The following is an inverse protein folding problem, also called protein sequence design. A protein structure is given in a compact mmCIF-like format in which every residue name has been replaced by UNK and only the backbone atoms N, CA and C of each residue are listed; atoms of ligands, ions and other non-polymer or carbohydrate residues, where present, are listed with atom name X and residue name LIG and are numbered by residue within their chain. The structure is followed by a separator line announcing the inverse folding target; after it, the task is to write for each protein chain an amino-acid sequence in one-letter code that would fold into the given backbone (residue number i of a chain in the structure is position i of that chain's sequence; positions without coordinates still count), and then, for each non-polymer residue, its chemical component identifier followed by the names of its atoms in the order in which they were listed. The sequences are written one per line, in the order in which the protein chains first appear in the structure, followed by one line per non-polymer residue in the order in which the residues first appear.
data_IF_838762045244
#
_entry.id   IF_838762045244
#
_cell.length_a   1.000
_cell.length_b   1.000
_cell.length_c   1.000
_cell.angle_alpha   90.00
_cell.angle_beta   90.00
_cell.angle_gamma   90.00
#
_symmetry.space_group_name_H-M   'P 1'
#
loop_
_entity.id
_entity.type
_entity.pdbx_description
1 polymer ?
#
# COMPACT_ATOMS: atom_id res chain seq x y z
N UNK A 1 -40.84 0.40 30.36
CA UNK A 1 -41.61 -0.75 30.98
C UNK A 1 -40.40 -1.72 31.57
N UNK A 2 -40.19 -1.65 33.26
CA UNK A 2 -39.91 -3.20 33.93
C UNK A 2 -38.25 -3.53 33.30
N UNK A 3 -37.38 -3.24 34.23
CA UNK A 3 -36.82 -2.94 35.57
C UNK A 3 -36.59 -4.43 36.23
N UNK A 4 -35.71 -5.34 36.40
CA UNK A 4 -35.50 -5.75 37.67
C UNK A 4 -34.20 -6.19 38.21
N UNK A 5 -34.20 -5.28 39.37
CA UNK A 5 -33.18 -4.93 40.57
C UNK A 5 -32.70 -6.40 41.34
N UNK A 6 -31.65 -6.42 41.76
CA UNK A 6 -31.15 -6.57 43.42
C UNK A 6 -30.24 -6.17 43.68
N UNK A 7 -30.31 -5.37 44.63
CA UNK A 7 -29.26 -5.06 45.67
C UNK A 7 -28.56 -6.13 47.03
N UNK A 8 -27.35 -6.10 47.32
CA UNK A 8 -26.90 -5.87 48.06
C UNK A 8 -26.24 -6.85 48.81
N UNK A 9 -24.83 -6.90 49.49
CA UNK A 9 -24.61 -7.19 51.03
C UNK A 9 -23.76 -7.97 51.10
N UNK A 10 -22.36 -7.48 51.64
CA UNK A 10 -21.32 -8.46 51.94
C UNK A 10 -21.38 -8.27 53.84
N UNK A 11 -20.37 -9.24 54.34
CA UNK A 11 -19.16 -9.49 54.21
C UNK A 11 -18.91 -10.80 54.60
N UNK A 12 -17.32 -11.80 54.28
CA UNK A 12 -16.47 -12.24 54.58
C UNK A 12 -16.83 -14.23 54.55
N UNK A 13 -16.22 -14.97 53.90
CA UNK A 13 -15.52 -15.86 54.34
C UNK A 13 -14.49 -16.62 52.84
N UNK A 14 -13.24 -17.36 53.42
CA UNK A 14 -12.15 -17.52 52.24
C UNK A 14 -12.60 -18.53 50.98
N UNK A 15 -11.77 -18.64 50.14
CA UNK A 15 -11.07 -19.93 49.56
C UNK A 15 -11.11 -20.13 48.18
N UNK A 16 -10.57 -20.36 47.14
CA UNK A 16 -10.62 -21.47 45.79
C UNK A 16 -11.42 -20.50 44.36
N UNK A 17 -10.15 -19.62 44.08
CA UNK A 17 -10.35 -19.52 42.92
C UNK A 17 -10.53 -20.83 41.73
N UNK A 18 -11.66 -21.04 41.29
CA UNK A 18 -11.49 -22.31 39.68
C UNK A 18 -12.58 -21.25 38.70
N UNK A 19 -12.29 -20.64 37.94
CA UNK A 19 -13.11 -19.69 37.18
C UNK A 19 -12.99 -20.16 35.84
N UNK A 20 -14.30 -21.24 35.68
CA UNK A 20 -14.43 -21.59 34.16
C UNK A 20 -14.70 -20.42 33.11
N UNK A 21 -14.22 -20.00 32.15
CA UNK A 21 -14.33 -19.07 31.29
C UNK A 21 -15.65 -19.27 30.52
N UNK A 22 -16.98 -19.01 30.97
CA UNK A 22 -18.07 -19.04 29.72
C UNK A 22 -18.14 -17.97 28.91
N UNK A 23 -18.17 -18.35 27.59
CA UNK A 23 -18.30 -17.87 26.44
C UNK A 23 -19.05 -17.17 26.32
N UNK A 24 -19.10 -15.53 25.82
CA UNK A 24 -19.58 -15.10 25.27
C UNK A 24 -20.12 -15.14 23.56
N UNK A 25 -21.06 -15.67 23.04
CA UNK A 25 -21.55 -15.88 21.91
C UNK A 25 -22.15 -14.72 21.37
N UNK A 26 -20.90 -13.94 20.68
CA UNK A 26 -21.90 -12.59 19.61
C UNK A 26 -22.17 -13.20 18.44
N UNK A 27 -23.14 -13.54 18.01
CA UNK A 27 -23.77 -13.91 16.58
C UNK A 27 -23.78 -13.00 15.44
N UNK A 28 -23.02 -12.38 14.80
CA UNK A 28 -23.09 -12.12 13.45
C UNK A 28 -23.34 -12.64 12.55
N UNK A 29 -24.43 -12.89 11.97
CA UNK A 29 -25.09 -13.47 10.93
C UNK A 29 -24.45 -12.80 9.46
N UNK A 30 -23.66 -12.82 9.08
CA UNK A 30 -22.90 -12.29 7.73
C UNK A 30 -23.70 -12.16 6.60
N UNK A 31 -24.37 -11.61 6.07
CA UNK A 31 -25.64 -11.48 5.18
C UNK A 31 -24.84 -10.69 4.65
N UNK A 32 -24.37 -10.94 2.95
CA UNK A 32 -23.65 -10.18 1.98
C UNK A 32 -24.89 -9.86 1.66
N UNK A 33 -25.11 -8.52 1.32
CA UNK A 33 -25.72 -7.26 1.11
C UNK A 33 -25.18 -7.04 -0.32
N UNK A 34 -25.61 -7.14 -1.67
CA UNK A 34 -24.77 -6.68 -3.01
C UNK A 34 -25.32 -5.51 -2.78
N UNK A 35 -24.41 -4.56 -2.95
CA UNK A 35 -24.55 -2.96 -3.21
C UNK A 35 -24.82 -2.69 -4.57
N UNK A 36 -25.36 -1.98 -4.65
CA UNK A 36 -25.99 -1.68 -5.90
C UNK A 36 -24.38 -1.12 -6.75
N UNK A 37 -24.66 -1.46 -8.42
CA UNK A 37 -23.72 -0.79 -9.49
C UNK A 37 -23.76 0.76 -9.50
N UNK A 38 -23.38 1.53 -8.64
CA UNK A 38 -23.66 3.21 -8.94
C UNK A 38 -22.40 3.24 -9.73
N UNK A 39 -22.48 4.18 -11.04
CA UNK A 39 -21.19 4.32 -11.65
C UNK A 39 -20.15 5.35 -11.43
N UNK A 40 -19.12 5.66 -12.25
CA UNK A 40 -18.20 6.13 -11.91
C UNK A 40 -18.32 7.47 -11.36
N UNK A 41 -17.73 7.46 -9.96
CA UNK A 41 -17.39 8.93 -9.36
C UNK A 41 -16.27 8.97 -9.54
N UNK A 42 -16.02 10.45 -10.16
CA UNK A 42 -14.49 11.09 -10.00
C UNK A 42 -14.51 11.87 -8.59
N UNK A 43 -13.85 11.57 -7.84
CA UNK A 43 -13.43 12.40 -6.48
C UNK A 43 -12.85 13.43 -7.05
N UNK A 44 -13.80 14.78 -6.15
CA UNK A 44 -13.24 16.18 -6.19
C UNK A 44 -11.71 16.35 -5.80
N UNK A 45 -11.72 17.59 -6.26
CA UNK A 45 -9.99 18.47 -6.17
C UNK A 45 -9.25 18.08 -4.23
N UNK A 46 -8.76 16.81 -4.63
CA UNK A 46 -7.94 17.05 -3.09
C UNK A 46 -7.01 17.68 -2.42
N UNK A 47 -7.52 18.12 -1.50
CA UNK A 47 -6.22 19.12 -0.94
C UNK A 47 -4.97 18.53 0.51
N UNK A 48 -3.96 19.44 0.23
CA UNK A 48 -2.98 19.59 1.05
C UNK A 48 -3.33 19.52 2.63
N UNK A 49 -3.90 18.32 3.17
CA UNK A 49 -4.23 18.54 5.05
C UNK A 49 -2.50 18.53 5.41
N UNK A 50 -2.28 20.19 6.00
CA UNK A 50 -0.90 20.11 6.86
C UNK A 50 -1.02 18.89 7.49
N UNK A 51 -0.16 18.34 7.67
CA UNK A 51 0.63 17.53 9.10
C UNK A 51 0.99 18.44 9.70
N UNK A 52 0.90 18.30 11.26
CA UNK A 52 1.32 18.23 12.41
C UNK A 52 1.48 16.82 12.45
N UNK A 53 3.07 16.05 12.75
CA UNK A 53 3.48 15.26 12.67
C UNK A 53 3.36 14.59 14.50
N UNK A 54 2.51 13.62 14.23
CA UNK A 54 1.93 12.77 15.26
C UNK A 54 2.01 11.36 14.95
N UNK A 55 2.97 10.79 14.64
CA UNK A 55 3.03 9.52 14.11
C UNK A 55 3.02 8.51 15.83
N UNK A 56 2.41 7.82 16.40
CA UNK A 56 1.99 7.29 17.82
C UNK A 56 2.79 6.26 17.05
N UNK A 57 4.36 5.80 17.68
CA UNK A 57 4.74 4.83 16.99
C UNK A 57 4.50 4.03 18.37
N UNK A 58 4.20 2.47 18.66
CA UNK A 58 4.15 1.34 19.48
C UNK A 58 5.51 1.17 20.50
N UNK A 59 5.71 2.05 21.19
CA UNK A 59 6.41 1.18 21.92
C UNK A 59 6.74 -0.06 22.67
N UNK A 60 7.97 -0.10 21.61
CA UNK A 60 8.01 -1.59 21.86
C UNK A 60 9.48 -2.50 21.08
N UNK A 61 9.68 -1.55 20.28
CA UNK A 61 10.98 -2.13 19.25
C UNK A 61 12.19 -1.54 19.90
N UNK A 62 12.85 -2.36 20.25
CA UNK A 62 14.14 -2.23 20.63
C UNK A 62 15.58 -1.63 19.15
N UNK A 63 16.07 -0.62 19.39
CA UNK A 63 16.78 -0.16 18.20
C UNK A 63 18.14 -0.88 18.38
N UNK A 64 18.01 -2.11 17.90
CA UNK A 64 20.10 -2.62 17.31
C UNK A 64 20.18 -0.89 16.84
N UNK A 65 22.16 -0.57 17.12
CA UNK A 65 23.15 0.23 16.37
C UNK A 65 23.25 -0.16 15.16
N UNK A 66 23.42 1.09 14.33
CA UNK A 66 24.22 0.31 12.51
C UNK A 66 25.15 -0.11 12.74
N UNK A 67 25.69 -1.24 12.24
CA UNK A 67 26.73 -2.12 12.03
C UNK A 67 27.15 -1.87 10.80
N UNK A 68 28.05 -0.82 10.87
CA UNK A 68 29.25 -0.43 9.68
C UNK A 68 29.63 -1.35 9.38
N UNK A 69 29.33 -1.62 7.66
CA UNK A 69 30.51 -3.06 6.86
C UNK A 69 31.41 -1.77 6.06
N UNK A 70 32.65 -2.60 6.11
CA UNK A 70 33.23 -1.56 4.59
C UNK A 70 32.75 -1.67 3.48
N UNK A 71 33.00 -0.87 2.64
CA UNK A 71 32.36 -0.89 1.34
C UNK A 71 33.73 -1.47 0.58
N UNK A 72 33.52 -2.28 0.39
CA UNK A 72 34.44 -2.81 -1.09
C UNK A 72 33.74 -2.53 -2.56
N UNK A 73 34.45 -2.02 -3.27
CA UNK A 73 33.39 -1.73 -4.28
C UNK A 73 33.45 -3.03 -5.16
N UNK A 74 31.93 -3.15 -5.82
CA UNK A 74 31.41 -3.67 -6.81
C UNK A 74 30.77 -2.86 -7.86
N UNK A 75 31.56 -2.73 -8.90
CA UNK A 75 30.44 -1.93 -9.94
C UNK A 75 29.65 -3.38 -10.49
N UNK A 76 28.75 -3.08 -9.78
CA UNK A 76 27.58 -4.19 -9.43
C UNK A 76 26.01 -2.98 -8.80
N UNK A 77 24.74 -3.64 -9.73
CA UNK A 77 23.64 -3.11 -9.48
C UNK A 77 23.11 -2.90 -7.99
N UNK A 78 23.37 -1.48 -6.98
CA UNK A 78 22.24 -1.35 -6.18
C UNK A 78 21.30 -2.11 -5.79
N UNK A 79 21.75 -2.92 -4.99
CA UNK A 79 20.12 -3.89 -4.75
C UNK A 79 20.29 -3.57 -2.86
N UNK A 80 18.86 -3.25 -2.57
CA UNK A 80 18.56 -3.03 -1.24
C UNK A 80 16.88 -3.57 -0.43
N UNK A 81 17.71 -4.71 0.77
CA UNK A 81 16.51 -5.61 0.72
C UNK A 81 15.69 -4.94 1.85
N UNK A 82 14.56 -5.04 1.77
CA UNK A 82 13.40 -4.68 2.53
C UNK A 82 12.47 -5.59 3.32
N UNK A 83 11.73 -5.45 4.32
CA UNK A 83 10.61 -6.50 4.76
C UNK A 83 9.90 -7.24 3.90
N UNK A 84 9.43 -6.54 2.78
CA UNK A 84 8.28 -7.13 1.68
C UNK A 84 9.25 -7.26 0.21
N UNK A 85 9.83 -6.35 -0.11
CA UNK A 85 10.66 -6.39 -1.52
C UNK A 85 11.73 -5.96 -1.62
N UNK A 86 12.76 -6.66 -2.34
CA UNK A 86 14.04 -5.89 -2.63
C UNK A 86 14.00 -5.38 -3.60
N UNK A 87 14.48 -3.71 -3.73
CA UNK A 87 14.83 -2.94 -4.83
C UNK A 87 15.87 -2.92 -5.50
N UNK A 88 15.75 -3.30 -6.85
CA UNK A 88 17.45 -2.60 -7.46
C UNK A 88 17.28 -1.07 -8.34
N UNK A 89 18.24 -0.40 -8.42
CA UNK A 89 18.15 0.44 -8.85
C UNK A 89 19.00 0.34 -10.28
N UNK A 90 18.66 0.91 -11.77
CA UNK A 90 19.45 0.82 -13.14
C UNK A 90 19.77 2.16 -13.38
N UNK A 91 21.08 2.53 -13.29
CA UNK A 91 21.29 3.78 -14.39
C UNK A 91 20.92 3.95 -15.40
N UNK A 92 21.42 4.96 -16.11
CA UNK A 92 21.38 5.48 -17.49
C UNK A 92 22.08 4.80 -18.15
N UNK A 93 23.17 4.12 -17.80
CA UNK A 93 24.48 3.54 -18.56
C UNK A 93 23.84 2.16 -19.19
N UNK A 94 22.60 1.54 -17.97
CA UNK A 94 22.54 0.09 -17.91
C UNK A 94 21.33 -0.74 -19.25
N UNK A 95 22.13 -0.79 -20.08
CA UNK A 95 20.41 -1.64 -20.95
C UNK A 95 19.16 -2.19 -20.28
N UNK A 96 19.79 -2.29 -19.18
CA UNK A 96 18.51 -3.02 -18.57
C UNK A 96 17.55 -2.17 -18.37
N UNK A 97 17.48 -0.64 -17.83
CA UNK A 97 16.96 0.36 -17.53
C UNK A 97 15.96 0.25 -19.09
N UNK A 98 16.11 0.17 -19.95
CA UNK A 98 15.36 0.37 -21.49
C UNK A 98 14.43 -1.24 -21.63
N UNK A 99 15.24 -2.14 -21.04
CA UNK A 99 14.26 -3.14 -21.15
C UNK A 99 13.10 -3.16 -20.04
N UNK A 100 13.43 -2.14 -19.09
CA UNK A 100 12.18 -1.67 -18.24
C UNK A 100 10.98 -1.33 -18.57
N UNK A 101 11.21 -0.64 -19.50
CA UNK A 101 10.22 0.86 -19.98
C UNK A 101 9.10 0.00 -21.15
N UNK A 102 7.94 0.07 -20.81
CA UNK A 102 6.76 -0.38 -21.43
C UNK A 102 6.52 0.60 -23.14
N UNK A 103 6.58 0.43 -24.37
CA UNK A 103 6.27 0.90 -24.83
C UNK A 103 4.53 0.97 -25.14
N UNK A 104 3.67 1.65 -24.43
CA UNK A 104 2.85 1.97 -24.27
C UNK A 104 2.14 2.16 -26.05
N UNK A 105 2.85 2.76 -27.27
CA UNK A 105 2.20 3.32 -28.01
C UNK A 105 2.58 1.94 -29.38
N UNK A 106 3.22 1.24 -29.05
CA UNK A 106 3.21 -0.24 -29.55
C UNK A 106 2.52 -1.24 -29.02
N UNK A 107 2.29 -1.04 -27.40
CA UNK A 107 1.12 -2.13 -26.62
C UNK A 107 -0.27 -2.25 -27.66
N UNK A 108 -0.74 -3.53 -28.07
CA UNK A 108 -1.90 -3.30 -28.84
C UNK A 108 -2.81 -1.86 -28.64
N UNK A 109 -3.07 -1.67 -29.17
CA UNK A 109 -4.12 0.03 -29.33
C UNK A 109 -5.40 0.04 -29.02
N UNK A 110 -5.79 -1.28 -28.84
CA UNK A 110 -6.89 -1.46 -28.19
C UNK A 110 -7.32 -1.34 -27.04
N UNK A 111 -6.04 -1.99 -26.03
CA UNK A 111 -5.80 -1.78 -24.77
C UNK A 111 -5.54 -0.24 -24.20
N UNK A 112 -4.89 0.26 -24.55
CA UNK A 112 -4.37 1.63 -23.91
C UNK A 112 -5.53 2.75 -24.10
N UNK A 113 -5.78 3.07 -22.66
CA UNK A 113 -6.67 3.73 -22.46
C UNK A 113 -6.30 5.18 -22.27
N UNK A 114 -6.45 6.38 -22.80
CA UNK A 114 -5.64 7.61 -22.73
C UNK A 114 -7.22 8.40 -21.58
N UNK A 115 -6.32 9.23 -20.12
CA UNK A 115 -7.64 9.05 -18.84
C UNK A 115 -7.56 10.42 -19.71
N UNK A 116 -9.18 10.98 -19.84
CA UNK A 116 -9.21 12.40 -20.73
C UNK A 116 -9.25 13.44 -19.10
N UNK A 117 -9.94 13.14 -18.27
CA UNK A 117 -10.17 14.09 -17.24
C UNK A 117 -9.07 14.16 -16.74
N UNK A 118 -8.32 13.10 -16.12
CA UNK A 118 -6.79 13.28 -15.42
C UNK A 118 -5.76 13.88 -16.69
N UNK A 119 -6.07 13.90 -17.93
CA UNK A 119 -5.09 14.79 -18.52
C UNK A 119 -5.17 16.13 -18.78
N UNK A 120 -6.33 16.44 -17.89
CA UNK A 120 -6.96 17.85 -18.46
C UNK A 120 -6.86 18.52 -17.09
N UNK A 121 -6.59 17.74 -16.26
CA UNK A 121 -7.07 18.32 -14.79
C UNK A 121 -6.11 18.56 -14.01
N UNK A 122 -5.99 18.82 -12.90
CA UNK A 122 -5.19 19.40 -11.78
C UNK A 122 -5.50 18.82 -10.59
N UNK A 123 -5.05 17.90 -9.60
CA UNK A 123 -4.88 17.28 -8.61
C UNK A 123 -5.97 16.69 -8.57
N UNK A 124 -6.22 15.91 -9.66
CA UNK A 124 -7.46 14.68 -9.72
C UNK A 124 -7.20 12.82 -9.58
N UNK A 125 -7.79 12.43 -9.27
CA UNK A 125 -7.93 10.98 -8.88
C UNK A 125 -8.91 10.46 -9.69
N UNK A 126 -8.52 9.05 -10.27
CA UNK A 126 -9.55 8.28 -11.21
C UNK A 126 -9.39 6.93 -10.58
N UNK A 127 -10.27 6.37 -10.74
CA UNK A 127 -10.42 4.78 -9.92
C UNK A 127 -10.23 3.85 -10.90
N UNK A 128 -9.51 3.08 -11.30
CA UNK A 128 -9.22 1.67 -12.25
C UNK A 128 -9.75 0.50 -11.28
N UNK A 129 -10.01 -0.75 -12.41
CA UNK A 129 -9.98 -1.94 -11.67
C UNK A 129 -9.06 -2.70 -12.95
N UNK A 130 -8.36 -3.17 -12.13
CA UNK A 130 -7.45 -4.24 -12.36
C UNK A 130 -8.15 -5.45 -12.73
N UNK A 131 -7.09 -6.12 -14.33
CA UNK A 131 -7.84 -7.42 -14.44
C UNK A 131 -7.38 -8.50 -14.19
N UNK A 132 -6.25 -8.15 -13.34
CA UNK A 132 -5.80 -9.65 -12.23
C UNK A 132 -6.00 -8.90 -10.73
N UNK A 133 -5.32 -9.71 -9.97
CA UNK A 133 -5.41 -9.75 -8.51
C UNK A 133 -4.17 -9.12 -8.23
N UNK A 134 -3.63 -8.15 -8.01
CA UNK A 134 -2.04 -7.33 -7.78
C UNK A 134 -1.50 -7.97 -6.10
N UNK A 135 -0.82 -8.54 -5.89
CA UNK A 135 -0.25 -8.48 -4.43
C UNK A 135 0.57 -7.43 -3.64
N UNK A 136 -0.35 -6.29 -3.51
CA UNK A 136 0.76 -5.47 -2.98
C UNK A 136 0.64 -6.02 -1.31
N UNK A 137 1.91 -5.43 -0.90
CA UNK A 137 2.44 -6.19 0.14
C UNK A 137 1.82 -7.64 0.94
N UNK A 138 1.62 -8.42 0.19
CA UNK A 138 0.93 -9.76 -0.32
C UNK A 138 -0.49 -9.45 -0.09
N UNK A 139 -1.71 -8.64 0.43
CA UNK A 139 -2.55 -8.40 0.30
C UNK A 139 -2.90 -8.73 -1.06
N UNK A 140 -3.74 -8.75 -2.05
CA UNK A 140 -4.28 -9.40 -3.19
C UNK A 140 -5.58 -7.79 -3.28
N UNK A 141 -5.46 -7.01 -4.26
CA UNK A 141 -6.16 -5.92 -4.45
C UNK A 141 -6.17 -5.92 -6.25
N UNK A 142 -7.85 -4.71 -6.37
CA UNK A 142 -8.08 -5.29 -7.49
C UNK A 142 -8.90 -3.89 -8.16
N UNK A 143 -8.46 -2.71 -6.76
CA UNK A 143 -9.17 -1.34 -7.20
C UNK A 143 -8.25 -0.75 -6.87
N UNK A 144 -7.66 0.02 -7.42
CA UNK A 144 -6.25 1.36 -7.47
C UNK A 144 -7.05 2.53 -7.78
N UNK A 145 -6.26 3.93 -8.08
CA UNK A 145 -6.94 5.01 -7.84
C UNK A 145 -5.07 5.68 -8.54
N UNK A 146 -5.54 6.05 -9.61
CA UNK A 146 -4.38 7.08 -10.49
C UNK A 146 -4.68 8.37 -10.28
N UNK A 147 -3.63 8.69 -9.74
CA UNK A 147 -3.65 10.13 -9.47
C UNK A 147 -2.53 11.15 -10.22
N UNK A 148 -3.22 12.63 -10.66
CA UNK A 148 -2.67 13.42 -11.74
C UNK A 148 -1.00 13.73 -10.79
N UNK A 149 -0.63 14.17 -9.64
CA UNK A 149 0.55 14.07 -8.51
C UNK A 149 1.79 13.18 -8.96
N UNK A 150 1.23 11.95 -10.22
CA UNK A 150 2.45 10.95 -10.55
C UNK A 150 2.50 9.91 -9.59
N UNK A 151 1.45 9.96 -9.03
CA UNK A 151 1.23 7.90 -7.97
C UNK A 151 -0.05 7.17 -7.73
N UNK A 152 0.09 6.59 -7.60
CA UNK A 152 -1.21 5.34 -7.83
C UNK A 152 -1.66 4.92 -6.12
N UNK A 153 -2.66 5.41 -5.80
CA UNK A 153 -3.38 5.13 -4.44
C UNK A 153 -4.02 3.61 -4.21
N UNK A 154 -3.33 3.04 -3.64
CA UNK A 154 -3.63 1.78 -3.47
C UNK A 154 -4.47 1.18 -2.43
N UNK A 155 -5.26 1.86 -1.59
CA UNK A 155 -6.04 2.10 -0.88
C UNK A 155 -7.77 1.72 -1.37
N UNK A 156 -8.87 1.14 -0.67
CA UNK A 156 -9.90 0.88 -1.07
C UNK A 156 -10.74 1.81 -0.90
N UNK A 157 -10.54 2.93 0.21
CA UNK A 157 -11.79 4.00 0.58
C UNK A 157 -10.45 5.15 0.12
N UNK A 158 -11.30 5.66 -0.63
CA UNK A 158 -10.71 6.90 -1.27
C UNK A 158 -11.07 8.02 -0.43
N UNK A 159 -9.79 9.02 0.14
CA UNK A 159 -9.99 9.93 1.37
C UNK A 159 -9.33 11.13 0.82
N UNK A 160 -9.12 12.23 1.55
CA UNK A 160 -8.78 13.40 1.24
C UNK A 160 -7.19 13.48 1.65
N UNK A 161 -6.34 12.12 2.38
CA UNK A 161 -5.27 11.76 2.43
C UNK A 161 -3.90 11.15 1.75
N UNK A 162 -4.74 11.05 0.30
CA UNK A 162 -3.97 10.06 -0.49
C UNK A 162 -2.56 9.98 -0.22
N UNK A 163 -1.87 10.69 -0.49
CA UNK A 163 -0.57 10.57 -0.52
C UNK A 163 -0.07 10.28 1.04
N UNK A 164 -0.59 10.54 2.14
CA UNK A 164 -0.09 9.85 3.38
C UNK A 164 -0.03 8.44 3.73
N UNK A 165 -0.91 7.93 2.91
CA UNK A 165 -1.78 6.21 3.10
C UNK A 165 -0.89 5.42 1.87
N UNK A 166 -1.59 4.31 1.78
CA UNK A 166 -1.22 3.65 0.77
C UNK A 166 -1.07 3.72 -0.50
N UNK A 167 0.19 4.36 -1.12
CA UNK A 167 0.48 4.64 -2.19
C UNK A 167 1.87 3.36 -2.98
N UNK A 168 2.17 3.57 -4.27
CA UNK A 168 3.50 3.27 -5.19
C UNK A 168 3.47 4.58 -6.00
N UNK A 169 4.15 5.03 -5.81
CA UNK A 169 4.70 6.47 -6.34
C UNK A 169 6.23 6.38 -7.24
N UNK A 170 6.18 5.98 -8.51
CA UNK A 170 7.11 6.18 -9.18
C UNK A 170 7.69 8.29 -8.55
N UNK A 171 7.08 9.01 -9.11
CA UNK A 171 7.50 10.36 -8.69
C UNK A 171 6.43 11.26 -8.06
N UNK A 172 6.43 11.14 -7.05
CA UNK A 172 4.26 11.65 -6.56
C UNK A 172 5.30 13.56 -6.19
N UNK A 173 4.77 14.18 -7.19
CA UNK A 173 4.83 15.94 -6.79
C UNK A 173 3.68 16.56 -7.33
N UNK A 174 3.75 18.16 -7.53
CA UNK A 174 2.75 18.95 -7.85
C UNK A 174 2.58 18.96 -9.56
N UNK A 175 2.52 17.77 -9.67
CA UNK A 175 2.17 17.19 -11.69
C UNK A 175 0.83 18.08 -11.52
N UNK A 176 1.03 19.16 -12.81
CA UNK A 176 -0.47 19.50 -13.38
C UNK A 176 -0.58 19.20 -14.64
N UNK A 177 -0.95 18.00 -15.32
CA UNK A 177 -1.06 17.57 -16.52
C UNK A 177 -2.37 19.03 -17.81
N UNK A 178 -3.12 19.58 -16.57
CA UNK A 178 -3.89 20.18 -17.61
C UNK A 178 -3.35 21.39 -18.06
N UNK A 179 -2.06 21.80 -18.01
CA UNK A 179 -1.00 22.97 -17.90
C UNK A 179 -1.05 22.95 -19.98
N UNK A 180 -0.78 21.65 -19.97
CA UNK A 180 -0.39 21.51 -21.76
C UNK A 180 -1.50 20.31 -22.69
N UNK A 181 -1.71 20.69 -23.71
CA UNK A 181 -2.45 19.66 -24.14
C UNK A 181 -1.36 18.70 -24.86
N UNK A 182 -0.38 18.90 -24.85
CA UNK A 182 0.11 17.56 -25.26
C UNK A 182 0.62 16.74 -23.45
N UNK A 183 0.29 17.08 -22.81
CA UNK A 183 0.15 16.35 -21.35
C UNK A 183 -0.71 14.92 -21.86
N UNK A 184 -0.54 13.75 -21.36
CA UNK A 184 -1.29 12.38 -21.38
C UNK A 184 -0.73 11.98 -19.73
N UNK A 185 -2.13 11.52 -19.29
CA UNK A 185 -2.24 10.39 -18.21
C UNK A 185 -2.43 9.03 -19.39
N UNK A 186 -1.94 8.35 -19.46
CA UNK A 186 -2.11 7.06 -19.81
C UNK A 186 -2.22 6.00 -19.05
N UNK A 187 -2.91 4.62 -19.23
CA UNK A 187 -2.62 3.59 -18.76
C UNK A 187 -3.32 2.22 -19.84
N UNK A 188 -2.59 1.05 -19.18
CA UNK A 188 -2.58 0.05 -20.15
C UNK A 188 -2.89 -1.34 -19.18
N UNK A 189 -3.61 -2.51 -19.74
CA UNK A 189 -3.88 -3.39 -18.94
C UNK A 189 -4.29 -4.47 -19.68
N UNK A 190 -3.07 -5.88 -19.92
CA UNK A 190 -3.20 -7.06 -20.49
C UNK A 190 -3.91 -8.25 -19.71
N UNK A 191 -3.55 -8.00 -18.46
CA UNK A 191 -3.88 -9.59 -17.61
C UNK A 191 -2.59 -9.94 -17.01
N UNK A 192 -1.82 -9.37 -17.34
CA UNK A 192 -0.64 -9.59 -16.90
C UNK A 192 0.63 -8.88 -16.43
N UNK A 193 0.21 -7.51 -16.90
CA UNK A 193 1.12 -6.39 -16.06
C UNK A 193 0.04 -5.02 -16.69
N UNK A 194 -0.37 -4.28 -15.65
CA UNK A 194 -1.00 -2.97 -15.45
C UNK A 194 0.09 -1.77 -15.50
N UNK A 195 0.04 -1.00 -16.68
CA UNK A 195 0.90 0.51 -16.49
C UNK A 195 0.18 1.64 -16.71
N UNK A 196 0.48 2.59 -15.99
CA UNK A 196 0.43 3.47 -16.03
C UNK A 196 1.66 4.62 -16.64
N UNK A 197 1.23 5.21 -17.38
CA UNK A 197 2.33 6.42 -17.93
C UNK A 197 1.85 8.12 -17.66
N UNK A 198 2.58 9.21 -16.97
CA UNK A 198 2.29 9.94 -17.37
C UNK A 198 3.11 11.08 -18.41
N UNK A 199 2.86 11.37 -19.36
CA UNK A 199 3.44 12.01 -20.54
C UNK A 199 3.27 13.15 -20.41
N UNK A 200 4.40 13.92 -20.95
CA UNK A 200 4.90 15.34 -20.64
C UNK A 200 4.35 16.45 -20.07
N UNK A 201 4.09 15.36 -18.50
CA UNK A 201 3.72 16.25 -17.19
C UNK A 201 4.63 17.73 -17.02
N UNK A 202 3.78 18.32 -16.83
CA UNK A 202 4.40 19.60 -15.85
C UNK A 202 4.44 19.84 -14.87
N UNK A 203 5.40 20.53 -13.54
CA UNK A 203 5.20 20.47 -12.52
C UNK A 203 4.52 21.99 -11.93
N UNK A 204 3.20 22.50 -11.43
CA UNK A 204 2.91 23.67 -11.63
C UNK A 204 3.61 24.41 -10.96
N UNK A 205 3.81 25.57 -11.31
CA UNK A 205 5.11 26.89 -11.51
C UNK A 205 6.32 26.54 -11.71
N UNK A 206 6.53 25.47 -12.35
CA UNK A 206 7.95 24.95 -13.18
C UNK A 206 8.14 24.70 -14.09
N UNK A 207 7.01 25.13 -15.21
CA UNK A 207 7.22 24.65 -16.36
C UNK A 207 8.05 24.97 -17.35
N UNK A 208 9.03 26.04 -17.05
CA UNK A 208 10.03 26.65 -17.45
C UNK A 208 11.26 25.47 -17.68
N UNK A 209 11.00 24.58 -16.94
CA UNK A 209 12.08 23.41 -16.19
C UNK A 209 11.94 22.10 -17.66
N UNK A 210 11.17 22.20 -18.20
CA UNK A 210 10.69 21.14 -19.08
C UNK A 210 9.25 19.89 -18.54
N UNK A 211 9.28 19.45 -19.48
CA UNK A 211 8.19 17.98 -18.93
C UNK A 211 8.69 16.81 -18.62
N UNK A 212 7.97 15.93 -17.48
CA UNK A 212 8.64 15.19 -17.11
C UNK A 212 7.32 13.61 -17.95
N UNK A 213 7.98 12.61 -18.10
CA UNK A 213 7.78 11.49 -18.64
C UNK A 213 8.47 10.15 -17.66
N UNK A 214 7.62 9.39 -17.04
CA UNK A 214 7.43 8.20 -16.37
C UNK A 214 6.31 7.60 -16.10
N UNK A 215 6.72 6.42 -15.45
CA UNK A 215 5.92 5.51 -15.43
C UNK A 215 5.91 4.29 -14.24
N UNK A 216 5.05 3.56 -13.84
CA UNK A 216 4.57 2.67 -12.81
C UNK A 216 3.79 1.63 -13.83
N UNK A 217 4.80 0.28 -13.21
CA UNK A 217 4.11 -0.68 -14.17
C UNK A 217 4.08 -2.07 -12.60
N UNK A 218 3.03 -2.70 -12.54
CA UNK A 218 2.44 -3.42 -11.69
C UNK A 218 2.01 -5.06 -12.30
N UNK A 219 2.90 -5.76 -12.15
CA UNK A 219 2.92 -7.57 -12.57
C UNK A 219 2.01 -7.99 -12.02
N UNK A 220 1.57 -8.92 -12.62
CA UNK A 220 0.32 -9.75 -11.49
C UNK A 220 1.42 -10.91 -10.77
N UNK A 221 2.44 -11.05 -10.92
CA UNK A 221 3.52 -11.80 -9.55
C UNK A 221 4.26 -11.02 -8.59
N UNK A 222 3.40 -9.58 -8.58
CA UNK A 222 3.29 -9.06 -7.97
C UNK A 222 4.86 -7.41 -7.34
N UNK A 223 5.34 -8.10 -8.67
CA UNK A 223 6.64 -7.28 -9.23
C UNK A 223 6.41 -5.39 -9.73
N UNK A 224 6.98 -4.27 -9.46
CA UNK A 224 6.76 -3.26 -9.22
C UNK A 224 7.84 -2.52 -9.56
N UNK A 225 7.34 -1.73 -11.07
CA UNK A 225 9.00 -1.31 -11.41
C UNK A 225 8.40 0.43 -12.07
N UNK A 226 9.06 1.46 -11.61
CA UNK A 226 9.15 2.73 -11.97
C UNK A 226 10.56 2.88 -13.04
N UNK A 227 9.97 3.52 -14.18
CA UNK A 227 10.60 3.90 -15.17
C UNK A 227 10.43 4.99 -16.04
N UNK A 228 11.88 5.72 -15.96
CA UNK A 228 12.23 7.29 -15.97
C UNK A 228 12.60 7.22 -17.50
N UNK A 229 11.69 7.96 -18.52
CA UNK A 229 12.43 8.69 -19.71
C UNK A 229 13.38 9.74 -20.13
N UNK A 230 12.08 10.68 -19.49
CA UNK A 230 12.84 12.69 -18.94
C UNK A 230 12.15 12.83 -17.47
N UNK A 231 13.09 13.22 -16.47
CA UNK A 231 13.46 13.92 -15.46
C UNK A 231 13.87 15.04 -15.96
N UNK A 232 13.85 16.16 -16.58
CA UNK A 232 14.30 17.45 -16.92
C UNK A 232 15.03 17.87 -15.88
N UNK A 233 14.79 18.33 -14.39
CA UNK A 233 15.61 18.62 -13.59
C UNK A 233 16.02 17.45 -12.07
N UNK A 234 16.75 17.98 -10.71
CA UNK A 234 16.88 17.43 -9.54
C UNK A 234 15.76 17.29 -9.17
N UNK A 235 15.33 16.05 -8.66
CA UNK A 235 14.02 15.96 -8.18
C UNK A 235 14.30 16.52 -6.51
N UNK A 236 15.50 16.45 -5.75
CA UNK A 236 15.61 17.29 -4.45
C UNK A 236 15.66 18.90 -4.57
N UNK A 237 15.31 19.09 -5.92
CA UNK A 237 15.32 20.88 -6.15
C UNK A 237 13.64 21.01 -5.96
N UNK A 238 12.99 20.06 -6.67
CA UNK A 238 11.25 20.37 -6.35
C UNK A 238 10.89 20.69 -5.10
N UNK A 239 10.11 21.28 -5.19
CA UNK A 239 9.67 22.26 -3.72
C UNK A 239 8.00 21.43 -3.40
N UNK A 240 8.49 20.60 -1.89
CA UNK A 240 7.18 20.15 -1.26
C UNK A 240 6.40 21.32 -0.72
N UNK A 241 6.79 22.20 -0.72
CA UNK A 241 5.81 23.21 -0.25
C UNK A 241 4.42 23.44 -0.41
N UNK A 242 4.06 22.99 -1.63
CA UNK A 242 2.53 23.12 -2.13
C UNK A 242 1.99 21.48 -2.01
N UNK A 243 2.53 20.84 -2.17
CA UNK A 243 2.29 19.11 -2.38
C UNK A 243 4.02 18.41 -1.80
N UNK A 244 3.71 17.11 -1.22
CA UNK A 244 4.77 16.24 -0.93
C UNK A 244 5.55 15.86 -2.19
N UNK A 245 6.77 15.41 -2.17
CA UNK A 245 7.44 15.11 -3.15
C UNK A 245 8.20 13.91 -2.63
N UNK A 246 7.72 12.39 -3.10
CA UNK A 246 7.61 11.24 -2.64
C UNK A 246 8.61 10.39 -3.68
N UNK A 247 8.95 9.55 -3.83
CA UNK A 247 9.36 8.14 -4.63
C UNK A 247 9.87 7.10 -3.51
N UNK A 248 8.98 6.44 -4.02
CA UNK A 248 8.98 4.80 -3.63
C UNK A 248 7.36 4.06 -3.15
N UNK A 249 7.42 3.28 -2.15
CA UNK A 249 6.34 2.51 -1.51
C UNK A 249 5.81 3.22 -0.36
N UNK A 250 4.30 2.65 -0.02
CA UNK A 250 3.98 3.15 1.46
C UNK A 250 2.87 1.77 1.66
N UNK A 251 2.85 0.93 2.52
CA UNK A 251 1.47 0.68 2.91
C UNK A 251 1.13 1.23 4.71
N UNK A 252 -0.53 1.53 4.62
CA UNK A 252 -0.41 2.23 5.48
C UNK A 252 -1.92 2.43 5.90
N UNK A 253 -2.70 2.02 7.18
CA UNK A 253 -4.35 2.12 7.69
C UNK A 253 -5.02 3.11 7.77
N UNK A 254 -5.77 3.74 7.73
CA UNK A 254 -6.75 4.95 8.25
C UNK A 254 -7.92 4.55 9.30
N UNK A 255 -7.48 4.21 10.92
CA UNK A 255 -8.50 4.11 11.77
C UNK A 255 -9.30 5.28 11.76
N UNK A 256 -10.71 5.58 11.96
CA UNK A 256 -11.83 6.42 12.33
C UNK A 256 -11.92 6.06 13.51
N UNK A 257 -11.97 7.53 14.07
CA UNK A 257 -12.76 7.34 15.92
C UNK A 257 -13.61 7.87 15.29
N UNK A 258 -14.95 7.12 15.84
CA UNK A 258 -16.77 7.37 15.51
C UNK A 258 -17.19 8.66 16.95
N UNK A 259 -16.10 8.69 17.82
CA UNK A 259 -16.70 9.56 18.82
C UNK A 259 -16.94 11.04 18.26
N UNK A 260 -17.97 11.05 19.51
CA UNK A 260 -18.84 12.29 18.23
C UNK A 260 -18.00 13.85 19.48
N UNK A 261 -16.98 13.15 20.33
CA UNK A 261 -16.46 14.35 21.42
C UNK A 261 -14.92 14.60 20.96
N UNK A 262 -15.04 13.72 20.17
CA UNK A 262 -13.44 14.01 18.80
C UNK A 262 -13.65 14.90 17.54
N UNK A 263 -12.92 16.52 18.00
CA UNK A 263 -12.77 16.88 16.66
C UNK A 263 -12.16 16.09 15.52
N UNK A 264 -13.21 16.33 14.46
CA UNK A 264 -13.66 15.49 12.88
C UNK A 264 -11.88 15.49 12.39
N UNK A 265 -11.08 16.79 12.75
CA UNK A 265 -9.80 16.79 12.24
C UNK A 265 -8.80 15.87 13.21
N UNK A 266 -9.31 15.33 14.14
CA UNK A 266 -8.65 14.35 14.92
C UNK A 266 -9.25 13.29 15.10
N UNK A 267 -10.53 12.86 13.94
CA UNK A 267 -11.40 11.50 14.05
C UNK A 267 -9.92 10.66 13.37
N UNK A 268 -9.35 11.20 12.15
CA UNK A 268 -8.51 9.96 11.75
C UNK A 268 -6.96 9.88 12.42
N UNK A 269 -6.83 8.71 12.54
CA UNK A 269 -5.58 8.39 12.66
C UNK A 269 -4.86 7.43 11.58
N UNK A 270 -3.79 8.03 10.98
CA UNK A 270 -3.02 6.87 10.29
C UNK A 270 -1.69 6.26 11.22
N UNK A 271 -1.84 4.67 10.46
CA UNK A 271 -0.96 3.97 11.12
C UNK A 271 -0.33 3.48 9.85
N UNK A 272 1.03 3.53 10.21
CA UNK A 272 2.14 3.17 8.99
C UNK A 272 2.95 1.82 9.06
N UNK A 273 2.83 0.82 8.25
CA UNK A 273 2.60 -0.67 8.02
C UNK A 273 4.46 -0.77 8.07
N UNK A 274 4.93 0.16 6.94
CA UNK A 274 6.38 0.07 6.20
C UNK A 274 6.04 1.00 4.82
N UNK A 275 7.10 1.64 4.57
CA UNK A 275 7.51 2.15 3.48
C UNK A 275 9.12 2.11 2.92
N UNK A 276 9.02 2.15 1.95
CA UNK A 276 10.02 2.64 1.18
C UNK A 276 10.45 3.55 0.90
N UNK A 277 11.41 4.22 0.90
CA UNK A 277 11.96 5.63 0.26
C UNK A 277 13.01 5.39 -0.80
N UNK A 278 12.94 5.92 -1.74
CA UNK A 278 13.90 5.72 -2.78
C UNK A 278 14.67 7.10 -2.20
N UNK A 279 16.63 6.81 -2.92
CA UNK A 279 16.70 7.99 -3.21
C UNK A 279 16.74 9.23 -4.02
N UNK A 280 16.05 10.12 -3.91
CA UNK A 280 15.98 11.22 -4.91
C UNK A 280 16.53 11.48 -5.61
N UNK A 281 18.09 11.39 -5.41
CA UNK A 281 19.24 11.90 -6.17
C UNK A 281 19.61 10.82 -7.56
N UNK A 282 18.80 9.69 -7.58
CA UNK A 282 18.90 8.61 -8.23
C UNK A 282 17.73 8.72 -8.93
N UNK A 283 16.52 8.95 -9.05
CA UNK A 283 15.92 9.25 -9.58
C UNK A 283 15.82 10.43 -11.30
N UNK A 284 16.63 9.95 -12.35
CA UNK A 284 17.14 10.63 -13.63
C UNK A 284 16.49 9.76 -14.88
N UNK A 285 17.25 10.77 -16.23
CA UNK A 285 16.35 10.18 -17.11
C UNK A 285 17.06 8.86 -17.39
N UNK A 286 15.82 8.28 -18.35
CA UNK A 286 16.36 7.03 -18.72
C UNK A 286 17.20 5.69 -17.29
N UNK A 287 16.62 6.52 -16.12
CA UNK A 287 16.67 4.91 -14.86
C UNK A 287 15.48 4.65 -14.87
N UNK A 288 15.74 3.53 -14.16
CA UNK A 288 14.66 2.44 -13.58
C UNK A 288 14.62 2.11 -12.29
N UNK A 289 14.04 1.71 -11.47
CA UNK A 289 13.69 1.12 -10.21
C UNK A 289 12.81 -0.52 -10.44
N UNK A 290 13.12 -1.25 -10.19
CA UNK A 290 12.17 -2.96 -10.14
C UNK A 290 12.09 -2.73 -8.50
N UNK A 291 11.16 -3.47 -7.76
CA UNK A 291 10.94 -3.91 -7.05
C UNK A 291 10.21 -5.17 -6.54
N UNK A 292 11.08 -6.38 -6.78
CA UNK A 292 10.83 -7.68 -6.06
C UNK A 292 9.96 -8.23 -5.46
N UNK A 293 8.81 -8.83 -5.30
CA UNK A 293 8.26 -9.08 -3.73
C UNK A 293 8.59 -10.03 -2.64
N UNK A 294 8.73 -10.05 -1.78
CA UNK A 294 9.38 -11.35 -0.84
C UNK A 294 8.13 -12.00 -0.66
N UNK A 295 8.36 -13.58 -0.12
CA UNK A 295 7.42 -14.05 0.48
C UNK A 295 7.07 -13.83 1.49
N UNK A 296 5.80 -13.71 1.60
CA UNK A 296 5.17 -13.37 3.01
C UNK A 296 4.15 -14.10 3.96
N UNK A 297 3.99 -14.10 5.16
CA UNK A 297 2.48 -15.34 5.73
C UNK A 297 1.37 -15.24 5.25
N UNK A 298 1.09 -14.22 4.00
CA UNK A 298 -0.70 -14.24 3.44
C UNK A 298 -0.63 -14.96 2.05
N UNK A 299 0.42 -15.63 1.90
CA UNK A 299 0.96 -16.32 0.59
C UNK A 299 0.15 -18.45 1.34
N UNK A 300 0.74 -18.32 2.40
CA UNK A 300 0.53 -19.49 2.59
C UNK A 300 -1.55 -19.83 2.75
N UNK A 301 -1.69 -20.90 2.20
CA UNK A 301 -3.20 -21.46 2.07
C UNK A 301 -3.44 -22.35 3.46
N UNK A 302 -2.57 -22.75 4.09
CA UNK A 302 -3.31 -24.00 4.99
C UNK A 302 -2.41 -23.72 6.63
N UNK A 303 -2.54 -24.19 7.42
CA UNK A 303 -2.18 -24.00 8.92
C UNK A 303 -1.23 -25.06 8.76
N UNK A 304 -0.62 -25.98 8.24
CA UNK A 304 0.61 -26.61 8.24
C UNK A 304 1.65 -25.93 7.52
N UNK A 305 1.74 -25.37 6.68
CA UNK A 305 2.20 -24.57 5.47
C UNK A 305 2.69 -23.34 6.44
N UNK A 306 2.14 -22.59 7.21
CA UNK A 306 2.14 -21.36 7.89
C UNK A 306 2.46 -21.33 9.28
N UNK A 307 2.65 -22.39 10.00
CA UNK A 307 3.27 -23.19 10.78
C UNK A 307 4.60 -23.73 10.66
N UNK A 308 5.23 -24.33 9.31
CA UNK A 308 6.52 -25.02 8.70
C UNK A 308 6.74 -23.72 8.06
N UNK A 309 6.77 -22.20 8.06
CA UNK A 309 7.30 -21.23 7.22
C UNK A 309 7.97 -20.72 8.09
N UNK A 310 9.42 -20.87 7.21
CA UNK A 310 11.14 -20.09 7.97
C UNK A 310 10.89 -18.58 7.31
N UNK A 311 9.94 -17.86 7.03
CA UNK A 311 10.09 -16.81 6.92
C UNK A 311 10.31 -16.04 7.98
N UNK A 312 10.69 -14.65 7.45
CA UNK A 312 11.34 -13.55 8.06
C UNK A 312 10.27 -13.06 8.58
N UNK A 313 9.08 -13.07 8.73
CA UNK A 313 7.77 -12.79 9.15
C UNK A 313 7.55 -14.00 10.27
N UNK A 314 7.47 -13.89 11.13
CA UNK A 314 6.56 -14.76 12.34
C UNK A 314 5.19 -14.87 11.90
N UNK A 315 5.04 -15.76 11.02
CA UNK A 315 3.79 -16.39 10.51
C UNK A 315 2.74 -17.20 12.05
N UNK A 316 1.83 -16.98 12.10
CA UNK A 316 1.00 -17.52 12.76
C UNK A 316 -0.59 -17.64 11.91
N UNK A 317 -0.95 -18.74 12.15
CA UNK A 317 -2.67 -19.41 11.99
C UNK A 317 -3.64 -18.71 12.29
N UNK A 318 -4.47 -18.22 11.25
CA UNK A 318 -5.70 -17.33 12.25
C UNK A 318 -6.78 -18.91 11.64
N UNK A 319 -7.30 -19.30 12.73
CA UNK A 319 -8.84 -20.20 12.29
C UNK A 319 -9.89 -19.43 12.08
N UNK A 320 -10.36 -18.76 12.31
CA UNK A 320 -11.36 -17.68 12.42
C UNK A 320 -11.89 -17.32 11.00
N UNK A 321 -10.37 -16.71 10.45
CA UNK A 321 -10.14 -15.97 8.63
C UNK A 321 -9.46 -16.94 7.83
N UNK A 322 -9.37 -18.17 8.18
CA UNK A 322 -8.60 -19.68 7.20
C UNK A 322 -7.73 -18.78 6.96
N UNK A 323 -6.81 -18.21 7.46
CA UNK A 323 -5.58 -17.35 6.63
C UNK A 323 -4.66 -17.12 7.42
N UNK A 324 -3.14 -17.26 7.02
CA UNK A 324 -1.75 -16.53 7.51
C UNK A 324 -1.66 -15.46 8.13
N UNK A 325 -1.43 -14.79 8.59
CA UNK A 325 -0.81 -13.59 9.26
C UNK A 325 0.47 -13.30 10.01
N UNK A 326 0.61 -12.47 9.82
CA UNK A 326 2.16 -11.77 10.46
C UNK A 326 2.22 -11.06 12.40
N UNK A 327 2.95 -11.23 12.59
CA UNK A 327 2.50 -10.06 13.95
C UNK A 327 2.65 -8.84 13.54
N UNK A 328 2.86 -8.07 12.89
CA UNK A 328 2.02 -6.64 12.66
C UNK A 328 1.13 -6.19 12.02
N UNK A 329 -0.03 -7.75 11.89
CA UNK A 329 -1.02 -7.17 11.64
C UNK A 329 -2.06 -7.29 12.64
N UNK A 330 -1.75 -6.62 13.51
CA UNK A 330 -2.21 -6.60 14.71
C UNK A 330 -3.80 -6.10 15.01
N UNK A 331 -4.44 -5.11 13.90
CA UNK A 331 -5.33 -4.77 14.05
C UNK A 331 -6.78 -6.12 13.79
N UNK A 332 -6.03 -7.50 12.97
CA UNK A 332 -6.62 -8.32 12.76
C UNK A 332 -6.24 -9.21 13.87
N UNK A 333 -5.56 -9.27 14.75
CA UNK A 333 -5.14 -10.04 16.06
C UNK A 333 -6.19 -10.28 17.11
N UNK A 334 -7.02 -9.07 17.08
CA UNK A 334 -7.79 -9.28 18.44
C UNK A 334 -8.44 -10.56 18.51
N UNK A 335 -9.19 -10.92 17.45
CA UNK A 335 -9.90 -12.10 17.39
C UNK A 335 -9.18 -13.80 17.20
N UNK A 336 -8.11 -13.35 16.56
CA UNK A 336 -6.88 -14.22 16.08
C UNK A 336 -6.20 -15.10 17.31
N UNK A 337 -5.78 -14.68 18.61
CA UNK A 337 -5.11 -14.67 19.93
C UNK A 337 -4.96 -16.17 20.20
N UNK A 338 -6.20 -16.89 19.83
CA UNK A 338 -6.24 -17.85 20.55
C UNK A 338 -5.69 -19.41 19.94
N UNK A 339 -5.28 -19.55 18.33
CA UNK A 339 -4.96 -20.91 17.86
C UNK A 339 -3.38 -20.75 17.44
N UNK A 340 -2.86 -20.99 18.15
CA UNK A 340 -1.11 -22.06 18.08
C UNK A 340 -1.20 -22.93 17.71
N UNK A 341 -2.63 -24.13 17.45
CA UNK A 341 -2.41 -24.79 17.34
C UNK A 341 -3.29 -25.75 15.90
N UNK A 342 -2.64 -26.25 14.61
CA UNK A 342 -3.06 -26.93 13.82
C UNK A 342 -4.05 -27.90 14.06
N UNK A 343 -5.37 -28.15 14.67
CA UNK A 343 -6.17 -29.41 15.14
C UNK A 343 -6.35 -29.83 13.78
N UNK A 344 -5.42 -30.96 13.09
CA UNK A 344 -5.83 -31.94 11.83
C UNK A 344 -6.81 -32.55 12.05
N UNK A 345 -7.57 -32.17 11.01
CA UNK A 345 -8.79 -33.28 10.74
C UNK A 345 -8.33 -34.65 10.00
N UNK A 346 -7.45 -35.41 11.40
CA UNK A 346 -7.29 -36.55 11.62
C UNK A 346 -8.47 -37.37 11.73
N UNK A 347 -9.25 -37.40 10.38
CA UNK A 347 -10.60 -38.43 10.20
C UNK A 347 -9.93 -39.69 10.33
N UNK A 348 -9.76 -40.27 11.66
CA UNK A 348 -8.64 -41.69 11.36
C UNK A 348 -10.03 -42.47 11.24
N UNK A 349 -10.52 -42.88 10.16
CA UNK A 349 -10.76 -44.00 9.57
C UNK A 349 -10.29 -45.17 9.96
N UNK A 350 -10.55 -45.73 11.52
CA UNK A 350 -10.53 -47.14 11.30
C UNK A 350 -11.51 -47.55 12.31
N UNK A 351 -11.75 -48.84 12.08
CA UNK A 351 -11.67 -50.09 11.16
C UNK A 351 -13.58 -50.09 10.70
#
# INVERSE_FOLDING_TARGET
MRGTLCQGRDPIIQDSWQGECKTCLVSTTFQRRQLPKEGFQNAGPWETGSQSDSSHKPQGASSAPPRTWPHQGAQGNEEDNHSYYVSRLYGPSEPHSRELWVDVAEANRSQVKIHTILSNTHRQASRVVLSFDFPFYGHPLRQITIATGGFIFMGDVIHRMLTATQYVAPLMANFNPGYSDNSTVVYFDNGTVFVVQWDHVYLQGWEDKGSFTFQAALHHDGRIVFAYKEIPMSVPEISSSQHPVKTGLSDAFMILNPSPDVPESRRRSIFEYHRIELDPSKVTSMSAVEFTPLPTCLQHRSCDACMSSDLTFNCSWCHVLQRSLNNQDENTYVNCLDSQQCHGSSESRRP
#
